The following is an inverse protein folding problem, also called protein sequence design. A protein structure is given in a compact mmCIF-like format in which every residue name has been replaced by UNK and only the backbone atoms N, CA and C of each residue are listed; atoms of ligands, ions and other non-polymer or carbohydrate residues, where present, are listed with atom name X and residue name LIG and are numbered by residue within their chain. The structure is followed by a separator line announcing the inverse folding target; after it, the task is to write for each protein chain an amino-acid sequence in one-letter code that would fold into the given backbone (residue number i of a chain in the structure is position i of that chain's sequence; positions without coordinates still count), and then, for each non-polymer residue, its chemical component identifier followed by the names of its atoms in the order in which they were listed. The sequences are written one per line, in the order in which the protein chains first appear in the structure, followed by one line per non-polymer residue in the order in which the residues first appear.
data_IF_913880141116
#
_entry.id   IF_913880141116
#
_cell.length_a   1.000
_cell.length_b   1.000
_cell.length_c   1.000
_cell.angle_alpha   90.00
_cell.angle_beta   90.00
_cell.angle_gamma   90.00
#
_symmetry.space_group_name_H-M   'P 1'
#
loop_
_entity.id
_entity.type
_entity.pdbx_description
1 polymer ?
#
# COMPACT_ATOMS: atom_id res chain seq x y z
N UNK A 1 -24.34 -1.51 -17.74
CA UNK A 1 -23.04 -1.65 -16.76
C UNK A 1 -23.24 -1.30 -15.21
N UNK A 2 -22.44 -2.33 -14.10
CA UNK A 2 -22.59 -1.85 -12.65
C UNK A 2 -20.76 -1.28 -12.54
N UNK A 3 -20.99 0.26 -12.07
CA UNK A 3 -19.62 0.85 -11.62
C UNK A 3 -19.94 0.67 -9.79
N UNK A 4 -18.14 0.35 -9.58
CA UNK A 4 -17.69 0.40 -8.17
C UNK A 4 -17.44 1.25 -8.07
N UNK A 5 -17.08 2.56 -8.64
CA UNK A 5 -16.44 3.62 -8.49
C UNK A 5 -16.64 4.78 -9.32
N UNK A 6 -16.68 5.64 -8.57
CA UNK A 6 -17.67 7.25 -9.12
C UNK A 6 -17.23 7.12 -10.78
N UNK A 7 -15.70 7.58 -10.67
CA UNK A 7 -14.78 7.76 -12.18
C UNK A 7 -15.29 7.05 -13.25
N UNK A 8 -15.34 5.61 -12.98
CA UNK A 8 -16.29 4.37 -13.93
C UNK A 8 -17.41 4.66 -14.74
N UNK A 9 -17.91 5.24 -13.82
CA UNK A 9 -19.44 5.67 -14.36
C UNK A 9 -19.31 6.77 -14.63
N UNK A 10 -18.67 7.71 -14.44
CA UNK A 10 -18.03 9.45 -15.42
C UNK A 10 -17.28 8.54 -16.87
N UNK A 11 -16.52 7.77 -16.43
CA UNK A 11 -16.62 7.18 -18.13
C UNK A 11 -16.91 6.85 -18.83
N UNK A 12 -18.11 5.90 -18.35
CA UNK A 12 -18.84 5.26 -19.35
C UNK A 12 -20.12 6.39 -19.84
N UNK A 13 -20.45 7.45 -18.76
CA UNK A 13 -21.43 8.08 -18.97
C UNK A 13 -21.12 9.16 -20.55
N UNK A 14 -19.61 9.05 -20.45
CA UNK A 14 -18.57 9.77 -21.99
C UNK A 14 -19.12 8.95 -23.00
N UNK A 15 -19.78 7.62 -23.04
CA UNK A 15 -19.73 7.47 -23.78
C UNK A 15 -21.51 6.70 -24.53
N UNK A 16 -22.08 7.42 -23.75
CA UNK A 16 -23.42 7.12 -23.77
C UNK A 16 -24.15 5.86 -23.20
N UNK A 17 -23.10 5.20 -22.59
CA UNK A 17 -23.10 3.98 -22.00
C UNK A 17 -23.88 3.47 -20.75
N UNK A 18 -25.18 3.35 -20.78
CA UNK A 18 -25.82 3.19 -19.80
C UNK A 18 -25.25 2.43 -17.96
N UNK A 19 -24.78 3.36 -17.42
CA UNK A 19 -24.15 2.79 -16.44
C UNK A 19 -24.44 3.21 -15.27
N UNK A 20 -24.71 2.40 -13.96
CA UNK A 20 -25.33 2.24 -12.37
C UNK A 20 -24.03 2.48 -11.59
N UNK A 21 -23.78 3.53 -10.88
CA UNK A 21 -22.62 3.44 -10.03
C UNK A 21 -23.28 2.66 -9.02
N UNK A 22 -22.88 1.79 -8.36
CA UNK A 22 -23.35 1.24 -6.73
C UNK A 22 -22.54 1.04 -5.38
N UNK A 23 -21.60 1.53 -5.72
CA UNK A 23 -20.87 1.98 -4.56
C UNK A 23 -19.35 0.47 -4.27
N UNK A 24 -18.58 0.67 -3.79
CA UNK A 24 -17.66 -0.42 -3.67
C UNK A 24 -17.71 -1.56 -2.85
N UNK A 25 -18.00 -3.10 -2.89
CA UNK A 25 -18.50 -4.04 -1.44
C UNK A 25 -17.35 -3.89 -0.65
N UNK A 26 -16.28 -3.64 -0.93
CA UNK A 26 -14.88 -3.89 -0.01
C UNK A 26 -15.55 -2.38 1.05
N UNK A 27 -15.82 -1.27 0.61
CA UNK A 27 -16.19 0.12 1.67
C UNK A 27 -17.38 -0.52 2.71
N UNK A 28 -18.27 -1.74 2.08
CA UNK A 28 -19.36 -2.33 2.94
C UNK A 28 -19.52 -3.29 3.60
N UNK A 29 -17.98 -4.07 3.37
CA UNK A 29 -17.30 -4.91 4.23
C UNK A 29 -16.14 -4.46 4.95
N UNK A 30 -16.21 -3.19 5.56
CA UNK A 30 -15.38 -2.57 6.16
C UNK A 30 -16.12 -1.31 7.63
N UNK A 31 -15.45 -1.57 8.91
CA UNK A 31 -16.71 -0.33 9.83
C UNK A 31 -15.59 0.53 9.13
N UNK A 32 -16.73 1.95 9.38
CA UNK A 32 -16.19 2.88 9.52
C UNK A 32 -15.13 3.46 10.14
N UNK A 33 -14.91 3.29 11.61
CA UNK A 33 -14.00 3.27 12.65
C UNK A 33 -13.29 2.13 12.68
N UNK A 34 -12.43 1.45 11.89
CA UNK A 34 -11.52 0.14 12.32
C UNK A 34 -11.29 0.27 13.52
N UNK A 35 -10.81 -0.46 14.38
CA UNK A 35 -10.55 -0.90 15.99
C UNK A 35 -8.40 -1.66 15.68
N UNK A 36 -7.78 -0.02 15.60
CA UNK A 36 -6.70 -0.51 15.62
C UNK A 36 -5.91 -1.45 17.15
N UNK A 37 -6.38 -1.19 17.84
CA UNK A 37 -5.88 -2.19 19.05
C UNK A 37 -6.79 -3.68 19.11
N UNK A 38 -7.74 -3.89 18.26
CA UNK A 38 -8.27 -4.97 18.08
C UNK A 38 -7.12 -5.62 17.24
N UNK A 39 -7.15 -5.06 15.48
CA UNK A 39 -6.23 -5.88 15.06
C UNK A 39 -4.61 -6.03 15.08
N UNK A 40 -4.00 -5.10 16.05
CA UNK A 40 -2.80 -5.21 16.80
C UNK A 40 -2.47 -6.34 17.88
N UNK A 41 -3.81 -6.46 18.19
CA UNK A 41 -3.81 -8.18 19.32
C UNK A 41 -3.98 -9.10 18.37
N UNK A 42 -5.01 -8.95 17.08
CA UNK A 42 -4.93 -10.54 16.57
C UNK A 42 -3.58 -10.36 15.65
N UNK A 43 -3.30 -9.57 16.07
CA UNK A 43 -1.51 -9.70 14.88
C UNK A 43 -0.01 -10.01 16.18
N UNK A 44 -0.37 -9.86 17.21
CA UNK A 44 0.22 -9.84 18.15
C UNK A 44 1.36 -8.52 18.58
N UNK A 45 1.32 -7.63 18.05
CA UNK A 45 2.07 -6.15 18.06
C UNK A 45 1.42 -5.56 19.33
N UNK A 46 2.61 -4.58 19.67
CA UNK A 46 2.60 -4.39 21.36
C UNK A 46 1.85 -2.55 20.39
N UNK A 47 1.24 -2.29 21.65
CA UNK A 47 0.08 -1.17 21.45
C UNK A 47 1.18 0.45 21.06
N UNK A 48 2.72 0.59 21.98
CA UNK A 48 2.95 1.36 21.74
C UNK A 48 4.08 1.43 20.48
N UNK A 49 4.29 0.66 19.84
CA UNK A 49 5.40 0.27 18.82
C UNK A 49 4.76 1.23 17.83
N UNK A 50 5.74 1.86 17.22
CA UNK A 50 5.65 1.85 16.28
C UNK A 50 5.21 0.85 14.83
N UNK A 51 4.42 1.04 14.12
CA UNK A 51 4.21 -0.15 12.77
C UNK A 51 4.14 -0.03 11.16
N UNK A 52 5.02 -0.36 10.52
CA UNK A 52 4.70 -0.20 9.23
C UNK A 52 4.12 -1.07 8.89
N UNK A 53 3.33 -0.91 7.67
CA UNK A 53 2.31 -2.60 6.82
C UNK A 53 3.41 -1.88 5.63
N UNK A 54 4.07 -3.25 4.93
CA UNK A 54 4.61 -3.07 3.53
C UNK A 54 4.41 -4.04 2.50
N UNK A 55 3.19 -3.74 1.33
CA UNK A 55 2.51 -4.69 1.00
C UNK A 55 3.13 -4.67 -0.54
N UNK A 56 4.45 -5.53 -0.99
CA UNK A 56 5.27 -5.65 -2.27
C UNK A 56 4.52 -6.06 -3.93
N UNK A 57 3.33 -6.43 -3.36
CA UNK A 57 2.23 -6.51 -4.64
C UNK A 57 1.72 -8.29 -4.41
N UNK A 58 0.80 -8.43 -5.26
CA UNK A 58 0.43 -9.64 -5.53
C UNK A 58 0.79 -10.39 -6.46
N UNK A 59 1.26 -9.84 -6.97
CA UNK A 59 2.07 -10.81 -8.73
C UNK A 59 3.46 -10.61 -8.68
N UNK A 60 3.92 -11.53 -9.24
CA UNK A 60 5.23 -11.72 -8.99
C UNK A 60 6.34 -10.88 -9.32
N UNK A 61 5.78 -9.81 -10.40
CA UNK A 61 6.65 -8.83 -11.16
C UNK A 61 6.78 -7.89 -10.17
N UNK A 62 5.58 -7.67 -9.48
CA UNK A 62 5.69 -6.47 -8.64
C UNK A 62 6.85 -6.46 -7.30
N UNK A 63 6.35 -8.34 -6.51
CA UNK A 63 7.53 -8.50 -5.56
C UNK A 63 8.70 -8.90 -6.23
N UNK A 64 9.22 -9.22 -7.38
CA UNK A 64 10.24 -8.65 -8.08
C UNK A 64 11.03 -7.52 -7.82
N UNK A 65 10.15 -6.60 -8.51
CA UNK A 65 10.72 -5.26 -8.56
C UNK A 65 10.94 -4.54 -7.75
N UNK A 66 10.04 -4.09 -6.26
CA UNK A 66 9.92 -3.36 -5.03
C UNK A 66 10.28 -4.13 -3.79
N UNK A 67 10.53 -5.56 -3.71
CA UNK A 67 10.47 -5.94 -2.03
C UNK A 67 11.77 -5.53 -2.03
N UNK A 68 12.84 -5.24 -2.64
CA UNK A 68 14.07 -5.30 -2.43
C UNK A 68 14.22 -3.30 -1.76
N UNK A 69 13.48 -2.21 -2.54
CA UNK A 69 13.42 -0.96 -2.25
C UNK A 69 12.47 -0.74 -0.97
N UNK A 70 11.44 -1.67 -0.66
CA UNK A 70 10.85 -1.43 0.55
C UNK A 70 11.34 -2.01 1.45
N UNK A 71 12.18 -2.93 1.24
CA UNK A 71 13.42 -4.05 2.47
C UNK A 71 14.44 -2.73 2.94
N UNK A 72 14.90 -2.15 2.30
CA UNK A 72 15.81 -0.84 2.29
C UNK A 72 14.74 0.20 2.51
N UNK A 73 13.98 0.49 2.06
CA UNK A 73 13.29 1.98 3.12
C UNK A 73 12.98 1.27 4.52
N UNK A 74 12.38 0.03 4.98
CA UNK A 74 12.47 -0.41 6.43
C UNK A 74 13.24 -0.13 7.06
N UNK A 75 15.08 -0.88 6.51
CA UNK A 75 15.98 -0.07 7.13
C UNK A 75 15.80 0.73 7.44
N UNK A 76 16.26 2.01 6.43
CA UNK A 76 16.17 2.90 6.90
C UNK A 76 15.35 3.76 7.81
N UNK A 77 14.00 3.71 7.86
CA UNK A 77 13.02 3.96 9.01
C UNK A 77 13.33 3.66 10.20
N UNK A 78 14.30 2.42 10.63
CA UNK A 78 14.58 1.98 11.78
C UNK A 78 16.13 2.98 12.17
N UNK A 79 16.60 3.36 11.37
CA UNK A 79 17.50 4.56 12.25
C UNK A 79 16.62 5.42 12.87
N UNK A 80 15.83 5.85 12.64
CA UNK A 80 14.85 7.01 13.51
C UNK A 80 13.62 6.16 13.91
N UNK A 81 12.67 4.39 14.01
CA UNK A 81 12.52 4.20 14.97
C UNK A 81 12.95 2.80 15.04
N UNK A 82 14.25 2.28 16.14
CA UNK A 82 14.84 1.29 16.56
C UNK A 82 13.65 0.05 16.93
N UNK A 83 12.30 0.74 16.98
CA UNK A 83 11.20 -0.59 17.56
C UNK A 83 10.30 -0.67 16.76
N UNK A 84 10.52 0.02 15.55
CA UNK A 84 9.55 -0.40 14.46
C UNK A 84 9.53 -1.83 14.01
N UNK A 85 7.84 -1.99 13.95
CA UNK A 85 7.21 -2.98 13.72
C UNK A 85 7.24 -3.31 12.13
N UNK A 86 7.63 -3.89 11.66
CA UNK A 86 7.75 -4.41 9.95
C UNK A 86 6.47 -5.77 9.65
N UNK A 87 5.11 -5.36 9.15
CA UNK A 87 4.03 -6.40 8.57
C UNK A 87 4.36 -6.68 6.93
N UNK A 88 4.53 -7.68 7.29
CA UNK A 88 4.48 -7.87 5.23
C UNK A 88 3.66 -8.93 4.96
N UNK A 89 2.15 -8.67 4.88
CA UNK A 89 1.16 -9.68 4.22
C UNK A 89 1.26 -10.02 3.00
N UNK A 90 1.24 -11.48 2.63
CA UNK A 90 1.96 -12.29 1.57
C UNK A 90 1.23 -12.77 1.07
N UNK A 91 0.26 -12.39 -0.32
CA UNK A 91 -1.17 -13.29 -0.70
C UNK A 91 -1.51 -14.64 -0.60
N UNK A 92 -0.26 -15.58 -0.88
CA UNK A 92 -0.53 -16.83 -0.96
C UNK A 92 1.58 -16.89 -0.72
N UNK A 93 1.89 -18.52 -0.77
CA UNK A 93 2.86 -18.61 -0.53
C UNK A 93 4.41 -19.24 -1.37
N UNK A 94 3.51 -18.73 -2.78
CA UNK A 94 4.67 -18.60 -3.77
C UNK A 94 5.02 -17.48 -3.26
N UNK A 95 4.29 -15.94 -3.53
CA UNK A 95 4.89 -14.61 -2.66
C UNK A 95 5.63 -14.83 -1.96
N UNK A 96 5.34 -15.51 -0.83
CA UNK A 96 6.10 -15.32 0.31
C UNK A 96 7.24 -15.88 0.43
N UNK A 97 7.57 -17.39 -0.32
CA UNK A 97 8.62 -17.85 -0.82
C UNK A 97 10.02 -16.68 -1.85
N UNK A 98 9.58 -16.36 -2.77
CA UNK A 98 9.78 -15.50 -3.60
C UNK A 98 10.32 -13.66 -2.82
N UNK A 99 9.42 -13.44 -1.91
CA UNK A 99 9.55 -11.64 -0.52
C UNK A 99 10.77 -12.83 -0.01
N UNK A 100 10.96 -13.77 0.77
CA UNK A 100 11.82 -14.35 1.77
C UNK A 100 13.50 -14.53 0.94
N UNK A 101 13.81 -14.96 -0.21
CA UNK A 101 14.84 -14.94 -0.97
C UNK A 101 15.16 -13.29 -1.00
N UNK A 102 14.03 -12.46 -2.03
CA UNK A 102 14.89 -11.16 -1.79
C UNK A 102 15.39 -10.70 -0.17
N UNK A 103 14.63 -11.07 0.56
CA UNK A 103 14.76 -10.77 1.99
C UNK A 103 16.37 -10.75 2.20
N UNK A 104 16.54 -12.27 2.51
CA UNK A 104 17.64 -13.40 2.56
C UNK A 104 19.02 -12.38 2.10
N UNK A 105 18.65 -11.90 0.04
CA UNK A 105 19.91 -11.05 -0.46
C UNK A 105 20.19 -9.47 0.31
N UNK A 106 18.76 -8.62 0.46
CA UNK A 106 18.69 -7.58 1.10
C UNK A 106 18.76 -7.04 1.96
N UNK A 107 18.20 -7.41 3.01
CA UNK A 107 17.97 -7.04 4.04
C UNK A 107 17.89 -8.68 5.40
N UNK A 108 18.96 -9.32 5.76
CA UNK A 108 18.43 -10.68 6.49
C UNK A 108 18.33 -10.79 7.67
N UNK A 109 18.90 -9.04 8.16
CA UNK A 109 18.55 -9.53 9.83
C UNK A 109 17.40 -8.28 10.54
N UNK A 110 16.98 -7.91 9.17
CA UNK A 110 15.64 -6.98 9.17
C UNK A 110 15.04 -7.93 10.07
N UNK A 111 14.41 -7.35 11.15
CA UNK A 111 13.54 -8.46 11.88
C UNK A 111 11.96 -7.73 11.02
N UNK A 112 10.79 -8.73 10.53
CA UNK A 112 9.75 -8.58 9.80
C UNK A 112 8.83 -10.01 10.35
N UNK A 113 7.65 -9.26 10.17
CA UNK A 113 6.18 -10.28 10.68
C UNK A 113 6.14 -10.96 9.26
N UNK A 114 6.20 -11.87 8.49
CA UNK A 114 5.36 -12.41 7.19
C UNK A 114 4.08 -13.37 7.91
N UNK A 115 3.36 -12.26 7.28
CA UNK A 115 1.72 -12.84 7.52
C UNK A 115 1.22 -14.00 6.20
N UNK A 116 0.48 -14.39 6.65
CA UNK A 116 -0.29 -15.44 5.53
C UNK A 116 -1.76 -14.55 5.03
N UNK A 117 -1.32 -13.86 3.80
CA UNK A 117 -2.65 -12.82 4.19
C UNK A 117 -2.70 -12.06 4.50
N UNK A 118 -3.96 -11.41 5.78
CA UNK A 118 -4.44 -10.63 6.48
C UNK A 118 -3.86 -9.15 6.39
N UNK A 119 -3.76 -8.80 4.56
CA UNK A 119 -3.72 -7.49 4.17
C UNK A 119 -3.83 -6.51 5.51
N UNK A 120 -5.38 -6.31 5.34
CA UNK A 120 -6.65 -5.59 5.97
C UNK A 120 -6.06 -5.74 7.74
N UNK A 121 -5.69 -6.66 8.26
CA UNK A 121 -5.43 -6.81 9.58
C UNK A 121 -4.15 -5.73 9.66
N UNK A 122 -3.33 -6.21 9.32
CA UNK A 122 -1.99 -5.43 8.65
C UNK A 122 -1.98 -3.94 8.45
N UNK A 123 -3.13 -3.25 7.49
CA UNK A 123 -3.23 -1.83 7.57
C UNK A 123 -3.54 -1.26 8.99
N UNK A 124 -4.95 -1.90 9.09
CA UNK A 124 -5.61 -1.29 10.10
C UNK A 124 -4.83 -1.16 11.60
N UNK A 125 -3.33 -2.22 11.41
CA UNK A 125 -2.39 -2.30 13.25
C UNK A 125 -1.74 -1.22 12.92
N UNK A 126 -1.42 -1.04 11.42
CA UNK A 126 -0.21 -0.04 11.33
C UNK A 126 -0.25 1.54 11.49
N UNK A 127 0.75 2.32 11.44
CA UNK A 127 0.72 3.84 11.49
C UNK A 127 0.98 4.39 10.29
N UNK A 128 1.62 3.52 9.05
CA UNK A 128 1.48 4.19 8.34
C UNK A 128 1.55 2.56 7.29
N UNK A 129 1.75 2.52 5.90
CA UNK A 129 1.65 1.75 4.71
C UNK A 129 2.64 2.04 3.79
N UNK A 130 3.04 1.24 2.63
CA UNK A 130 3.86 1.00 1.69
C UNK A 130 3.50 0.56 1.00
N UNK A 131 3.20 0.26 -0.46
CA UNK A 131 2.06 -0.05 -1.00
C UNK A 131 2.42 -0.17 -2.79
N UNK A 132 2.60 -1.15 -3.45
CA UNK A 132 2.91 -1.49 -4.69
C UNK A 132 1.43 -1.21 -5.75
N UNK A 133 0.08 -1.62 -5.29
CA UNK A 133 -0.92 -1.44 -5.62
C UNK A 133 -2.47 -0.35 -5.60
N UNK A 134 -2.57 0.07 -6.60
CA UNK A 134 -3.62 0.85 -6.45
C UNK A 134 -5.31 -0.04 -5.93
N UNK A 135 -5.49 -1.08 -6.17
CA UNK A 135 -6.50 -1.84 -5.52
C UNK A 135 -6.05 -1.72 -3.61
N UNK A 136 -5.02 -2.32 -3.24
CA UNK A 136 -4.34 -2.48 -1.71
C UNK A 136 -4.51 -0.94 -1.69
N UNK A 137 -4.25 0.38 -2.60
CA UNK A 137 -4.25 1.94 -2.02
C UNK A 137 -5.95 1.92 -1.07
N UNK A 138 -6.77 1.25 -2.33
CA UNK A 138 -8.06 1.43 -1.90
C UNK A 138 -8.77 0.65 -0.38
N UNK A 139 -8.39 -0.60 -0.12
CA UNK A 139 -8.26 -1.17 0.93
C UNK A 139 -7.56 -0.47 2.07
N UNK A 140 -6.19 0.13 1.90
CA UNK A 140 -5.45 1.19 2.80
C UNK A 140 -6.82 2.35 3.33
N UNK A 141 -7.07 2.92 2.22
CA UNK A 141 -7.98 3.84 2.31
C UNK A 141 -9.05 3.84 3.33
N UNK A 142 -9.76 2.98 3.25
CA UNK A 142 -10.77 1.84 3.94
C UNK A 142 -10.23 1.50 5.43
N UNK A 143 -9.26 0.85 5.43
CA UNK A 143 -8.51 0.77 6.84
C UNK A 143 -8.26 2.04 7.61
N UNK A 144 -8.27 3.06 7.11
CA UNK A 144 -7.70 4.29 7.61
C UNK A 144 -5.82 4.14 8.02
N UNK A 145 -5.56 3.56 7.47
CA UNK A 145 -3.88 3.44 6.90
C UNK A 145 -3.25 4.77 6.22
N UNK A 146 -2.56 5.83 6.73
CA UNK A 146 -1.75 6.85 6.17
C UNK A 146 -0.76 5.55 4.96
N UNK A 147 -0.94 6.30 3.54
CA UNK A 147 -0.02 5.01 3.06
C UNK A 147 1.01 6.23 1.89
N UNK A 148 2.18 5.68 1.34
CA UNK A 148 2.84 5.92 0.23
C UNK A 148 2.78 4.85 -0.92
N UNK A 149 2.59 5.24 -2.06
CA UNK A 149 2.30 4.65 -3.09
C UNK A 149 3.65 4.26 -4.21
N UNK A 150 4.38 3.14 -4.23
CA UNK A 150 5.44 3.17 -4.31
C UNK A 150 5.43 1.96 -5.37
N UNK A 151 5.64 2.72 -6.94
CA UNK A 151 5.39 1.31 -7.80
C UNK A 151 6.57 1.93 -9.14
N UNK A 152 7.04 0.56 -9.43
CA UNK A 152 8.17 0.39 -10.80
C UNK A 152 7.67 -0.82 -11.36
N UNK A 153 7.05 -0.25 -13.15
CA UNK A 153 6.90 -0.97 -13.89
C UNK A 153 8.37 -1.16 -15.33
N UNK A 154 8.45 -2.05 -15.76
CA UNK A 154 8.92 -2.40 -17.24
C UNK A 154 9.08 -0.94 -17.74
N UNK A 155 10.20 -0.33 -18.34
CA UNK A 155 10.31 1.00 -18.61
C UNK A 155 9.28 1.65 -20.21
N UNK A 156 9.49 0.45 -21.13
CA UNK A 156 8.81 0.26 -21.98
C UNK A 156 7.15 0.32 -21.84
N UNK A 157 6.51 -0.79 -20.79
CA UNK A 157 5.43 -0.73 -20.53
C UNK A 157 4.93 0.56 -19.99
N UNK A 158 5.87 1.45 -19.35
CA UNK A 158 5.66 2.66 -18.11
C UNK A 158 5.18 3.95 -19.50
N UNK A 159 6.25 3.47 -20.51
CA UNK A 159 6.50 4.49 -21.42
C UNK A 159 5.33 4.54 -22.73
N UNK A 160 4.56 3.34 -22.74
CA UNK A 160 3.85 3.15 -23.48
C UNK A 160 1.57 3.64 -22.63
N UNK A 161 2.04 3.09 -21.28
CA UNK A 161 1.01 3.56 -20.55
C UNK A 161 0.70 5.08 -20.74
N UNK A 162 1.86 5.49 -20.20
CA UNK A 162 1.66 7.43 -20.12
C UNK A 162 1.32 7.66 -21.42
N UNK A 163 1.52 7.14 -22.63
CA UNK A 163 1.01 7.33 -23.59
C UNK A 163 -0.28 7.48 -24.03
N UNK A 164 -1.08 6.24 -23.29
CA UNK A 164 -2.00 5.89 -23.43
C UNK A 164 -2.96 6.80 -22.60
N UNK A 165 -2.57 6.47 -21.12
CA UNK A 165 -3.77 7.30 -20.03
C UNK A 165 -2.81 8.49 -20.01
N UNK A 166 -4.40 9.39 -19.71
CA UNK A 166 -4.40 10.93 -19.68
C UNK A 166 -4.40 11.33 -18.23
N UNK A 167 -4.45 10.62 -17.22
CA UNK A 167 -4.78 10.56 -15.69
C UNK A 167 -3.52 10.94 -14.87
N UNK A 168 -3.19 12.38 -14.01
CA UNK A 168 -1.93 12.55 -13.69
C UNK A 168 -1.96 11.62 -12.27
N UNK A 169 -2.67 10.92 -11.97
CA UNK A 169 -2.63 9.71 -11.13
C UNK A 169 -3.01 8.35 -10.95
N UNK A 170 -2.13 7.44 -10.51
CA UNK A 170 -2.13 6.00 -10.92
C UNK A 170 -3.19 5.46 -9.45
N UNK A 171 -2.55 5.98 -8.22
CA UNK A 171 -3.95 5.20 -7.38
C UNK A 171 -5.13 5.46 -7.12
N UNK A 172 -5.84 4.79 -6.59
CA UNK A 172 -7.57 4.54 -6.69
C UNK A 172 -7.96 6.27 -5.53
N UNK A 173 -6.93 6.33 -4.66
CA UNK A 173 -7.89 7.46 -3.87
C UNK A 173 -7.55 8.58 -4.23
N UNK A 174 -6.17 8.70 -5.40
CA UNK A 174 -5.73 10.15 -5.82
C UNK A 174 -6.97 10.17 -6.94
N UNK A 175 -7.46 9.15 -7.42
CA UNK A 175 -8.23 9.27 -8.57
C UNK A 175 -9.43 9.78 -8.06
N UNK A 176 -9.85 9.12 -7.26
CA UNK A 176 -11.31 9.37 -6.91
C UNK A 176 -11.14 10.75 -5.92
N UNK A 177 -10.00 11.25 -5.50
CA UNK A 177 -10.24 12.53 -5.09
C UNK A 177 -10.19 13.77 -5.85
N UNK A 178 -9.82 13.28 -7.17
CA UNK A 178 -9.14 14.45 -8.50
C UNK A 178 -7.61 15.24 -7.67
N UNK A 179 -7.13 14.80 -6.63
CA UNK A 179 -6.12 15.51 -6.41
C UNK A 179 -4.67 14.36 -5.86
N UNK A 180 -3.56 14.95 -5.53
CA UNK A 180 -2.16 13.77 -4.49
C UNK A 180 -3.30 13.77 -3.11
N UNK A 181 -3.77 12.90 -2.85
CA UNK A 181 -4.38 12.52 -1.44
C UNK A 181 -3.30 11.98 -0.79
N UNK A 182 -2.68 10.43 -1.34
CA UNK A 182 -1.82 9.66 -1.04
C UNK A 182 -0.27 10.46 -1.62
N UNK A 183 0.87 10.33 -1.64
CA UNK A 183 2.01 9.95 -1.80
C UNK A 183 2.42 9.10 -3.38
N UNK A 184 2.60 9.48 -4.27
CA UNK A 184 2.71 8.56 -5.00
C UNK A 184 4.40 8.40 -5.40
N UNK A 185 4.92 7.69 -5.46
CA UNK A 185 6.58 8.05 -5.99
C UNK A 185 6.84 6.43 -6.95
N UNK A 186 6.83 7.34 -8.51
CA UNK A 186 6.47 6.13 -9.36
C UNK A 186 8.15 6.04 -10.29
N UNK A 187 8.25 5.02 -10.98
CA UNK A 187 9.68 4.27 -11.58
C UNK A 187 10.74 5.31 -10.97
N UNK A 188 11.71 6.11 -11.03
CA UNK A 188 12.91 6.91 -10.89
C UNK A 188 12.95 7.37 -9.55
N UNK A 189 11.43 8.06 -8.99
CA UNK A 189 11.13 8.47 -7.49
C UNK A 189 10.99 7.09 -6.31
N UNK A 190 10.69 6.25 -7.09
CA UNK A 190 10.36 4.52 -6.25
C UNK A 190 12.12 4.31 -5.63
N UNK A 191 12.53 5.19 -4.63
CA UNK A 191 13.77 5.26 -4.50
C UNK A 191 13.87 4.93 -2.57
N UNK A 192 14.28 4.08 -2.16
CA UNK A 192 14.31 3.54 -0.84
C UNK A 192 14.61 4.91 0.95
N UNK A 193 15.37 5.78 0.20
CA UNK A 193 15.06 7.27 0.99
C UNK A 193 14.30 8.29 0.79
N UNK A 194 13.36 8.30 -0.64
CA UNK A 194 12.20 9.21 -1.12
C UNK A 194 10.95 8.78 0.10
N UNK A 195 10.86 6.96 -0.32
CA UNK A 195 9.57 6.43 0.35
C UNK A 195 10.18 6.57 1.85
N UNK A 196 11.16 6.27 2.38
CA UNK A 196 11.17 6.80 3.62
C UNK A 196 10.56 8.19 4.31
N UNK A 197 11.24 9.08 3.47
CA UNK A 197 11.04 10.23 3.88
C UNK A 197 9.99 10.52 3.97
N UNK A 198 8.60 9.97 2.78
CA UNK A 198 7.29 10.19 2.59
C UNK A 198 7.04 9.52 3.99
N UNK A 199 7.26 8.61 4.37
CA UNK A 199 6.52 7.47 5.54
C UNK A 199 6.72 8.53 6.80
N UNK A 200 7.94 9.17 7.18
CA UNK A 200 8.52 9.99 8.33
C UNK A 200 7.36 10.18 9.11
N UNK A 201 6.80 11.46 8.12
CA UNK A 201 5.71 12.57 8.93
C UNK A 201 4.39 11.41 9.32
N UNK A 202 3.86 10.39 8.79
CA UNK A 202 2.61 9.87 8.91
C UNK A 202 3.03 8.87 10.00
N UNK A 203 4.31 7.99 10.42
CA UNK A 203 5.04 7.29 11.33
C UNK A 203 4.58 8.09 12.61
N UNK A 204 5.34 9.33 12.29
CA UNK A 204 5.11 9.86 13.77
C UNK A 204 3.66 10.57 14.52
N UNK A 205 2.75 10.92 13.25
CA UNK A 205 1.95 11.09 13.23
C UNK A 205 0.83 10.03 13.62
N UNK A 206 0.98 8.76 13.62
CA UNK A 206 0.39 7.68 14.05
C UNK A 206 0.44 7.26 15.32
N UNK A 207 0.80 8.24 16.10
CA UNK A 207 1.03 7.58 17.47
C UNK A 207 0.06 8.27 18.33
N UNK A 208 -0.66 9.58 17.44
CA UNK A 208 -1.45 11.04 18.31
C UNK A 208 -2.81 10.53 17.81
N UNK A 209 -3.19 9.11 16.95
CA UNK A 209 -4.37 8.95 16.78
C UNK A 209 -4.84 8.20 17.56
N UNK A 210 -6.16 8.28 18.40
CA UNK A 210 -6.54 7.95 19.64
C UNK A 210 -7.45 6.43 19.10
#
# INVERSE_FOLDING_TARGET
MLAFLPFEKAFYDKFNVPCRFIGHTMADAMPLDPDKGAARGRLGIARDAHSLALLPGSRGAEVEMLSADFLKTAQILRDSYPDLQVLVPLVNAKRREQFERIKAETAPDLPVHLLDGQARDAMIASDAALLASGTAALECMLAKCPMVVGYRMKPFTFWLAKRLVKTDYVSLPNLLAGRELVKELLQDECQPQLLADALRPLLADGKNQP
#
